data_IF_809787506074
#
_entry.id   IF_809787506074
#
_cell.length_a   1.000
_cell.length_b   1.000
_cell.length_c   1.000
_cell.angle_alpha   90.00
_cell.angle_beta   90.00
_cell.angle_gamma   90.00
#
_symmetry.space_group_name_H-M   'P 1'
#
loop_
_entity.id
_entity.type
_entity.pdbx_description
1 polymer ?
#
# COMPACT_ATOMS: atom_id res chain seq x y z
N UNK A 1 -33.79 -52.96 41.56
CA UNK A 1 -35.23 -52.87 40.58
C UNK A 1 -35.65 -51.00 40.65
N UNK A 2 -36.16 -50.99 39.71
CA UNK A 2 -36.82 -49.40 39.51
C UNK A 2 -37.34 -48.51 40.23
N UNK A 3 -37.37 -47.32 40.32
CA UNK A 3 -38.86 -46.71 40.78
C UNK A 3 -38.02 -45.10 41.18
N UNK A 4 -38.64 -44.67 40.26
CA UNK A 4 -39.02 -43.14 39.85
C UNK A 4 -39.74 -41.96 41.28
N UNK A 5 -39.21 -41.36 41.59
CA UNK A 5 -40.31 -39.83 41.54
C UNK A 5 -39.85 -38.70 42.51
N UNK A 6 -39.86 -37.47 41.84
CA UNK A 6 -40.54 -36.19 41.75
C UNK A 6 -40.70 -35.60 43.57
N UNK A 7 -40.45 -34.41 43.70
CA UNK A 7 -40.91 -33.18 43.91
C UNK A 7 -39.94 -32.05 43.97
N UNK A 8 -40.75 -30.85 43.45
CA UNK A 8 -40.12 -29.87 43.20
C UNK A 8 -40.98 -29.08 44.37
N UNK A 9 -40.07 -27.93 44.91
CA UNK A 9 -40.57 -26.40 45.24
C UNK A 9 -39.42 -25.61 44.68
N UNK A 10 -40.22 -24.34 44.68
CA UNK A 10 -39.56 -23.01 44.23
C UNK A 10 -40.20 -22.02 45.20
N UNK A 11 -39.47 -20.80 45.43
CA UNK A 11 -39.35 -19.73 45.47
C UNK A 11 -39.02 -19.33 47.35
N UNK A 12 -38.19 -18.46 47.78
CA UNK A 12 -38.77 -16.56 47.30
C UNK A 12 -37.60 -16.16 48.09
N UNK A 13 -37.14 -14.36 46.81
CA UNK A 13 -36.27 -13.90 47.38
C UNK A 13 -35.98 -13.07 48.71
N UNK A 14 -34.80 -13.02 48.95
CA UNK A 14 -34.49 -11.56 49.72
C UNK A 14 -33.21 -11.54 49.82
N UNK A 15 -32.54 -10.34 49.62
CA UNK A 15 -31.70 -9.62 49.65
C UNK A 15 -30.63 -9.32 50.39
N UNK A 16 -29.52 -8.97 49.72
CA UNK A 16 -28.18 -8.40 49.84
C UNK A 16 -27.09 -9.31 51.06
N UNK A 17 -25.92 -9.20 50.50
CA UNK A 17 -24.41 -9.07 50.89
C UNK A 17 -23.49 -8.45 50.29
N UNK A 18 -22.84 -6.89 50.15
CA UNK A 18 -21.96 -6.24 49.53
C UNK A 18 -21.03 -7.19 49.47
N UNK A 19 -20.17 -8.22 48.85
CA UNK A 19 -18.76 -8.57 48.69
C UNK A 19 -18.03 -7.98 47.88
N UNK A 20 -17.29 -7.25 48.22
CA UNK A 20 -16.48 -6.48 47.42
C UNK A 20 -15.02 -7.84 46.82
N UNK A 21 -15.16 -7.78 45.82
CA UNK A 21 -14.62 -8.68 45.09
C UNK A 21 -12.84 -7.92 44.88
N UNK A 22 -12.03 -8.01 45.34
CA UNK A 22 -10.44 -7.60 45.09
C UNK A 22 -10.21 -7.98 43.29
N UNK A 23 -10.88 -7.24 42.15
CA UNK A 23 -9.97 -7.15 41.21
C UNK A 23 -8.44 -7.24 41.27
N UNK A 24 -7.89 -8.31 41.62
CA UNK A 24 -6.70 -8.33 41.08
C UNK A 24 -6.40 -8.81 39.72
N UNK A 25 -6.39 -8.42 38.98
CA UNK A 25 -6.65 -8.28 37.58
C UNK A 25 -5.01 -7.53 37.62
N UNK A 26 -4.20 -8.75 37.52
CA UNK A 26 -3.12 -8.86 37.06
C UNK A 26 -3.56 -9.33 35.43
N UNK A 27 -3.54 -7.72 35.06
CA UNK A 27 -2.86 -8.03 33.62
C UNK A 27 -2.33 -8.77 32.74
N UNK A 28 -1.93 -9.99 32.56
CA UNK A 28 -0.74 -10.51 31.87
C UNK A 28 -1.11 -10.13 30.25
N UNK A 29 0.06 -9.74 30.95
CA UNK A 29 0.38 -8.91 29.54
C UNK A 29 1.55 -9.69 28.93
N UNK A 30 1.06 -10.57 28.18
CA UNK A 30 1.54 -11.44 27.62
C UNK A 30 2.01 -11.18 26.60
N UNK A 31 2.91 -10.65 25.54
CA UNK A 31 3.03 -10.22 24.53
C UNK A 31 2.53 -11.00 23.39
N UNK A 32 1.08 -10.79 22.51
CA UNK A 32 0.75 -11.29 21.58
C UNK A 32 1.77 -11.89 20.90
N UNK A 33 3.15 -11.21 20.37
CA UNK A 33 3.93 -11.64 19.74
C UNK A 33 4.59 -13.33 20.31
N UNK A 34 4.14 -14.00 21.39
CA UNK A 34 4.60 -15.14 21.78
C UNK A 34 3.82 -16.32 21.97
N UNK A 35 1.98 -16.06 21.31
CA UNK A 35 1.31 -16.76 20.99
C UNK A 35 1.32 -17.17 19.52
N UNK A 36 2.55 -18.27 19.46
CA UNK A 36 2.09 -18.87 17.90
C UNK A 36 1.52 -19.25 17.88
N UNK A 37 0.65 -19.25 17.38
CA UNK A 37 -0.66 -20.26 17.29
C UNK A 37 -0.32 -20.75 15.71
N UNK A 38 0.23 -21.64 15.66
CA UNK A 38 0.97 -22.02 14.40
C UNK A 38 2.30 -21.76 13.76
N UNK A 39 2.61 -22.82 12.79
CA UNK A 39 3.67 -22.08 11.41
C UNK A 39 2.72 -20.68 11.14
N UNK A 40 3.54 -19.21 10.80
CA UNK A 40 2.85 -18.73 9.92
C UNK A 40 2.50 -18.79 8.86
N UNK A 41 1.76 -18.13 7.93
CA UNK A 41 1.98 -18.51 6.33
C UNK A 41 3.03 -18.06 5.81
N UNK A 42 3.38 -18.47 4.43
CA UNK A 42 3.87 -17.89 3.65
C UNK A 42 3.44 -17.02 2.84
N UNK A 43 4.20 -16.24 1.97
CA UNK A 43 3.25 -15.06 1.43
C UNK A 43 3.57 -15.39 -0.66
N UNK A 44 2.26 -15.48 -0.96
CA UNK A 44 1.99 -15.47 -2.02
C UNK A 44 1.69 -14.23 -2.62
N UNK A 45 2.20 -13.92 -3.52
CA UNK A 45 2.28 -12.92 -4.56
C UNK A 45 1.32 -12.88 -5.91
N UNK A 46 0.30 -12.46 -6.35
CA UNK A 46 -0.08 -12.61 -7.22
C UNK A 46 0.21 -11.46 -8.42
N UNK A 47 -0.22 -11.82 -9.80
CA UNK A 47 -0.15 -10.98 -10.91
C UNK A 47 -1.65 -10.57 -10.79
N UNK A 48 -2.48 -9.72 -11.53
CA UNK A 48 -3.86 -9.54 -11.16
C UNK A 48 -4.59 -10.07 -12.71
N UNK A 49 -3.65 -9.31 -13.79
CA UNK A 49 -4.26 -9.63 -14.83
C UNK A 49 -3.39 -10.20 -15.80
N UNK A 50 -4.40 -11.76 -16.57
CA UNK A 50 -3.35 -12.92 -17.04
C UNK A 50 -3.30 -14.00 -15.96
N UNK A 51 -3.55 -13.63 -14.89
CA UNK A 51 -3.99 -14.74 -13.86
C UNK A 51 -5.61 -14.70 -13.25
N UNK A 52 -5.70 -13.45 -12.84
CA UNK A 52 -7.25 -13.91 -12.56
C UNK A 52 -8.64 -12.92 -13.00
N UNK A 53 -8.24 -12.39 -13.79
CA UNK A 53 -9.05 -11.99 -15.23
C UNK A 53 -8.54 -11.50 -16.65
N UNK A 54 -8.98 -11.39 -17.71
CA UNK A 54 -8.46 -10.93 -19.06
C UNK A 54 -8.59 -9.39 -19.41
N UNK A 55 -8.00 -8.59 -19.32
CA UNK A 55 -8.42 -6.64 -20.08
C UNK A 55 -8.38 -7.10 -21.39
N UNK A 56 -9.55 -6.51 -22.35
CA UNK A 56 -9.34 -5.70 -23.23
C UNK A 56 -9.44 -4.56 -23.49
N UNK A 57 -8.31 -3.89 -23.79
CA UNK A 57 -9.12 -2.25 -24.19
C UNK A 57 -9.74 -2.49 -25.47
N UNK A 58 -11.12 -1.48 -25.45
CA UNK A 58 -11.65 -1.06 -26.66
C UNK A 58 -11.05 -0.63 -28.14
N UNK A 59 -10.11 -0.25 -28.15
CA UNK A 59 -9.12 0.13 -29.34
C UNK A 59 -8.66 -0.81 -30.11
N UNK A 60 -8.32 -2.29 -29.92
CA UNK A 60 -7.88 -3.22 -29.76
C UNK A 60 -9.05 -4.25 -30.77
N UNK A 61 -9.62 -4.36 -31.58
CA UNK A 61 -10.99 -4.94 -31.61
C UNK A 61 -10.87 -6.28 -31.75
N UNK A 62 -9.69 -6.33 -32.60
CA UNK A 62 -8.95 -7.77 -32.72
C UNK A 62 -8.64 -8.83 -31.96
N UNK A 63 -8.70 -7.93 -30.56
CA UNK A 63 -8.61 -8.90 -29.16
C UNK A 63 -9.32 -8.95 -28.34
N UNK A 64 -10.94 -8.40 -29.01
CA UNK A 64 -12.04 -8.47 -28.13
C UNK A 64 -12.72 -9.88 -28.16
N UNK A 65 -12.73 -10.60 -27.46
CA UNK A 65 -13.54 -11.65 -27.31
C UNK A 65 -15.20 -12.28 -28.12
N UNK A 66 -14.94 -12.53 -29.50
CA UNK A 66 -16.44 -12.80 -30.05
C UNK A 66 -17.69 -13.68 -29.89
N UNK A 67 -17.10 -14.44 -28.85
CA UNK A 67 -18.18 -15.46 -28.59
C UNK A 67 -18.57 -15.60 -27.03
N UNK A 68 -18.22 -14.70 -25.95
CA UNK A 68 -18.10 -14.28 -24.70
C UNK A 68 -18.60 -12.70 -24.22
N UNK A 69 -19.75 -12.80 -23.66
CA UNK A 69 -20.20 -10.80 -23.16
C UNK A 69 -19.04 -10.75 -22.32
N UNK A 70 -18.61 -9.77 -21.68
CA UNK A 70 -17.74 -9.23 -20.64
C UNK A 70 -18.49 -9.38 -19.58
N UNK A 71 -18.05 -9.71 -18.75
CA UNK A 71 -18.57 -9.49 -17.14
C UNK A 71 -18.31 -8.84 -16.97
N UNK A 72 -17.84 -7.54 -17.49
CA UNK A 72 -17.79 -6.15 -16.72
C UNK A 72 -16.91 -5.50 -17.84
N UNK A 73 -17.07 -3.63 -17.48
CA UNK A 73 -16.65 -2.82 -18.60
C UNK A 73 -16.29 -2.08 -17.69
N UNK A 74 -15.07 -1.05 -17.56
CA UNK A 74 -14.79 0.26 -17.09
C UNK A 74 -13.30 1.25 -17.85
N UNK A 75 -13.89 2.66 -18.02
CA UNK A 75 -13.61 3.19 -18.53
C UNK A 75 -13.35 2.55 -20.51
N UNK A 76 -12.48 2.70 -21.10
CA UNK A 76 -12.33 1.68 -22.06
C UNK A 76 -11.76 0.20 -22.03
N UNK A 77 -12.19 -0.24 -21.12
CA UNK A 77 -11.42 -1.59 -21.19
C UNK A 77 -12.72 -2.86 -20.93
N UNK A 78 -12.81 -3.63 -21.64
CA UNK A 78 -13.54 -5.16 -21.19
C UNK A 78 -13.27 -5.75 -20.28
N UNK A 79 -13.36 -5.98 -19.42
CA UNK A 79 -13.43 -7.28 -18.08
C UNK A 79 -13.98 -8.51 -18.18
N UNK A 80 -12.71 -9.88 -18.24
CA UNK A 80 -13.40 -10.79 -18.85
C UNK A 80 -12.79 -11.94 -17.29
N UNK A 81 -13.92 -12.20 -15.90
CA UNK A 81 -13.24 -12.78 -14.94
C UNK A 81 -12.61 -14.05 -15.52
N UNK A 82 -11.92 -14.73 -14.83
CA UNK A 82 -11.60 -16.23 -15.10
C UNK A 82 -12.40 -16.97 -14.03
N UNK A 83 -12.41 -18.23 -14.94
CA UNK A 83 -13.37 -19.28 -14.45
C UNK A 83 -12.38 -19.72 -12.67
N UNK A 84 -13.03 -19.80 -11.54
CA UNK A 84 -12.92 -20.21 -10.43
C UNK A 84 -11.82 -19.03 -9.57
N UNK A 85 -12.27 -17.69 -10.53
CA UNK A 85 -10.78 -16.79 -9.73
C UNK A 85 -11.24 -16.64 -8.02
N UNK A 86 -12.59 -16.44 -7.91
CA UNK A 86 -13.41 -15.96 -6.16
C UNK A 86 -12.49 -17.68 -5.55
N UNK A 87 -13.09 -18.99 -6.00
CA UNK A 87 -12.84 -19.83 -5.20
C UNK A 87 -11.58 -19.78 -5.03
N UNK A 88 -10.36 -19.75 -5.68
CA UNK A 88 -8.93 -19.87 -5.97
C UNK A 88 -8.65 -19.05 -4.64
N UNK A 89 -9.07 -17.49 -4.79
CA UNK A 89 -8.50 -16.61 -4.12
C UNK A 89 -9.44 -16.96 -2.54
N UNK A 90 -10.51 -17.37 -2.30
CA UNK A 90 -10.33 -18.42 -0.87
C UNK A 90 -9.40 -19.19 -0.56
N UNK A 91 -9.53 -20.03 -1.44
CA UNK A 91 -8.50 -21.37 -0.96
C UNK A 91 -6.76 -21.01 -1.29
N UNK A 92 -6.04 -19.93 -1.78
CA UNK A 92 -4.82 -19.10 -1.36
C UNK A 92 -4.96 -18.19 0.18
N UNK A 93 -6.20 -17.62 0.46
CA UNK A 93 -6.25 -16.55 1.53
C UNK A 93 -6.51 -17.33 2.93
N UNK A 94 -6.97 -19.28 2.68
CA UNK A 94 -6.97 -19.83 4.14
C UNK A 94 -5.08 -20.45 4.19
N UNK A 95 -4.21 -20.24 3.04
CA UNK A 95 -3.35 -20.77 3.76
C UNK A 95 -1.88 -20.27 3.50
N UNK A 96 -1.91 -18.85 3.21
CA UNK A 96 -1.00 -17.69 2.53
C UNK A 96 -1.46 -16.12 3.29
N UNK A 97 -0.36 -15.32 3.44
CA UNK A 97 -0.79 -14.44 3.44
C UNK A 97 -0.54 -14.05 1.96
N UNK A 98 -1.64 -13.67 1.27
CA UNK A 98 -2.21 -13.04 0.07
C UNK A 98 -1.84 -11.11 -0.05
N UNK A 99 -0.68 -11.13 -1.28
CA UNK A 99 -0.62 -9.95 -2.05
C UNK A 99 -0.85 -9.70 -3.15
N UNK A 100 -1.61 -8.88 -4.08
CA UNK A 100 -1.47 -8.65 -5.17
C UNK A 100 -0.85 -7.43 -5.66
N UNK A 101 -0.06 -7.72 -6.84
CA UNK A 101 1.37 -6.83 -7.26
C UNK A 101 0.91 -6.59 -8.42
N UNK A 102 0.28 -5.28 -9.06
CA UNK A 102 0.15 -5.38 -11.10
C UNK A 102 1.61 -4.49 -11.40
N UNK A 103 1.17 -4.38 -13.25
CA UNK A 103 2.17 -3.61 -13.46
C UNK A 103 1.56 -2.52 -14.42
N UNK A 104 -0.15 -2.14 -13.94
CA UNK A 104 -0.38 -1.44 -14.23
C UNK A 104 -1.35 -0.05 -13.19
N UNK A 105 -1.49 0.85 -13.84
CA UNK A 105 -2.05 1.87 -13.02
C UNK A 105 -3.12 1.49 -11.97
N UNK A 106 -2.68 1.93 -10.86
CA UNK A 106 -4.12 2.41 -9.72
C UNK A 106 -5.22 2.37 -9.87
N UNK A 107 -6.13 3.09 -10.99
CA UNK A 107 -7.14 3.13 -11.24
C UNK A 107 -7.74 1.79 -12.36
N UNK A 108 -6.69 1.21 -12.53
CA UNK A 108 -7.13 0.69 -13.42
C UNK A 108 -6.64 -0.99 -12.70
N UNK A 109 -6.13 -0.89 -11.70
CA UNK A 109 -5.96 -2.53 -10.73
C UNK A 109 -7.23 -2.12 -10.19
N UNK A 110 -7.65 -0.87 -9.69
CA UNK A 110 -9.11 -0.93 -8.58
C UNK A 110 -10.48 -1.72 -9.27
N UNK A 111 -10.71 -0.91 -10.38
CA UNK A 111 -11.80 -1.49 -10.92
C UNK A 111 -11.65 -2.95 -11.34
N UNK A 112 -10.53 -3.45 -11.57
CA UNK A 112 -10.01 -5.18 -12.11
C UNK A 112 -10.48 -6.04 -11.29
N UNK A 113 -9.84 -5.91 -9.60
CA UNK A 113 -10.02 -6.41 -8.92
C UNK A 113 -11.81 -6.46 -8.29
N UNK A 114 -12.37 -5.39 -8.28
CA UNK A 114 -13.05 -5.39 -7.83
C UNK A 114 -14.27 -6.67 -8.96
N UNK A 115 -13.93 -6.83 -9.86
CA UNK A 115 -14.60 -7.44 -10.85
C UNK A 115 -13.87 -9.37 -10.53
N UNK A 116 -12.57 -9.14 -10.66
CA UNK A 116 -12.00 -10.34 -10.46
C UNK A 116 -12.46 -11.10 -8.89
N UNK A 117 -12.35 -10.41 -7.39
CA UNK A 117 -12.06 -10.76 -6.76
C UNK A 117 -13.61 -10.09 -5.50
N UNK A 118 -13.82 -9.25 -5.72
CA UNK A 118 -15.27 -9.05 -5.17
C UNK A 118 -14.60 -8.19 -3.32
N UNK A 119 -15.25 -8.35 -2.92
CA UNK A 119 -15.48 -8.19 -1.38
C UNK A 119 -14.43 -9.02 -0.89
N UNK A 120 -13.52 -10.32 -1.07
CA UNK A 120 -11.96 -10.24 -1.04
C UNK A 120 -10.66 -9.57 -1.11
N UNK A 121 -10.82 -8.70 -1.74
CA UNK A 121 -9.86 -7.41 -1.79
C UNK A 121 -9.46 -6.85 -0.47
N UNK A 122 -10.74 -6.79 0.39
CA UNK A 122 -10.13 -6.16 1.61
C UNK A 122 -9.11 -7.04 2.64
N UNK A 123 -9.44 -8.54 2.45
CA UNK A 123 -8.32 -9.67 3.42
C UNK A 123 -7.21 -9.67 2.20
N UNK A 124 -6.26 -8.47 1.49
CA UNK A 124 -5.25 -8.88 0.76
C UNK A 124 -4.39 -7.95 2.09
N UNK A 125 -3.04 -8.86 1.98
CA UNK A 125 -2.09 -8.05 2.72
C UNK A 125 -1.37 -7.15 1.92
N UNK A 126 -1.54 -6.98 1.11
CA UNK A 126 -1.31 -5.54 0.09
C UNK A 126 -1.79 -5.90 -0.99
N UNK A 127 -2.46 -4.64 -1.69
CA UNK A 127 -2.48 -4.41 -3.09
C UNK A 127 -1.73 -3.13 -3.87
N UNK A 128 -0.81 -3.56 -4.78
CA UNK A 128 0.60 -3.12 -5.09
C UNK A 128 -0.03 -2.64 -6.47
N UNK A 129 0.50 -1.51 -7.24
CA UNK A 129 0.13 -1.20 -8.58
C UNK A 129 1.70 -0.85 -9.37
N UNK A 130 2.11 -0.29 -10.44
CA UNK A 130 2.57 -0.18 -11.28
C UNK A 130 4.13 0.37 -10.40
N UNK A 131 3.45 1.74 -9.34
CA UNK A 131 3.97 2.26 -8.81
C UNK A 131 5.35 1.87 -7.54
N UNK A 132 4.63 0.42 -7.46
CA UNK A 132 6.27 0.02 -6.13
C UNK A 132 7.25 -0.90 -7.89
N UNK A 133 6.01 -1.34 -8.87
CA UNK A 133 7.07 -2.04 -10.00
C UNK A 133 8.48 -0.84 -10.23
N UNK A 134 9.85 -1.52 -10.65
CA UNK A 134 10.91 -1.30 -11.01
C UNK A 134 10.62 -1.27 -11.95
N UNK A 135 10.79 0.25 -12.36
CA UNK A 135 10.76 0.68 -14.21
C UNK A 135 12.56 0.36 -14.48
N UNK A 136 12.31 -0.28 -15.73
CA UNK A 136 13.73 -0.81 -16.24
C UNK A 136 14.60 0.51 -17.09
N UNK A 137 13.95 1.35 -17.66
CA UNK A 137 13.83 2.02 -18.81
C UNK A 137 13.44 1.97 -20.03
N UNK A 138 13.22 0.29 -20.32
CA UNK A 138 13.22 -0.27 -21.39
C UNK A 138 12.23 -1.05 -21.95
N UNK A 139 12.13 -0.95 -23.28
CA UNK A 139 10.28 -1.38 -23.54
C UNK A 139 10.19 -3.12 -23.12
N UNK A 140 9.05 -3.63 -23.52
CA UNK A 140 8.87 -4.94 -23.74
C UNK A 140 9.36 -5.29 -25.28
N UNK A 141 10.02 -6.97 -25.27
CA UNK A 141 9.57 -7.18 -26.47
C UNK A 141 8.43 -7.70 -27.27
N UNK A 142 7.55 -7.98 -26.48
CA UNK A 142 6.05 -8.48 -27.32
C UNK A 142 5.24 -6.69 -27.41
N UNK A 143 5.72 -5.56 -27.07
CA UNK A 143 4.86 -4.50 -27.39
C UNK A 143 5.92 -3.15 -26.98
N UNK A 144 6.01 -2.60 -28.31
CA UNK A 144 7.63 -1.29 -28.55
C UNK A 144 6.83 -0.05 -27.38
N UNK A 145 5.73 0.19 -27.45
CA UNK A 145 5.08 1.12 -26.45
C UNK A 145 5.33 0.86 -24.90
N UNK A 146 5.12 -0.41 -24.56
CA UNK A 146 4.88 -0.94 -22.99
C UNK A 146 6.43 -1.15 -22.24
N UNK A 147 6.52 -0.30 -21.23
CA UNK A 147 7.42 -0.30 -20.76
C UNK A 147 8.09 -1.48 -20.24
N UNK A 148 9.30 -1.59 -19.17
CA UNK A 148 9.43 -2.79 -19.05
C UNK A 148 9.36 -3.11 -17.20
N UNK A 149 9.06 -3.50 -16.95
CA UNK A 149 8.30 -3.60 -15.14
C UNK A 149 9.43 -4.62 -14.60
N UNK A 150 9.83 -4.65 -13.77
CA UNK A 150 9.81 -5.73 -12.63
C UNK A 150 9.32 -5.78 -11.51
N UNK A 151 9.21 -7.13 -10.95
CA UNK A 151 8.35 -6.80 -9.34
C UNK A 151 9.54 -7.41 -8.28
N UNK A 152 10.11 -6.42 -8.06
CA UNK A 152 11.28 -6.77 -6.93
C UNK A 152 11.11 -7.30 -5.23
N UNK A 153 11.04 -8.74 -4.87
CA UNK A 153 10.80 -8.71 -3.03
C UNK A 153 11.68 -7.98 -2.08
N UNK A 154 12.73 -7.39 -2.84
CA UNK A 154 13.63 -6.63 -1.89
C UNK A 154 12.28 -5.42 -1.19
N UNK A 155 12.07 -5.06 -2.37
CA UNK A 155 10.75 -3.89 -2.04
C UNK A 155 9.35 -3.95 -1.20
N UNK A 156 9.15 -5.53 -1.42
CA UNK A 156 8.61 -5.85 -0.22
C UNK A 156 8.64 -5.91 1.02
N UNK A 157 9.88 -6.82 1.21
CA UNK A 157 10.54 -7.48 2.73
C UNK A 157 11.02 -6.11 3.60
N UNK A 158 11.27 -5.14 2.74
CA UNK A 158 11.78 -3.62 3.21
C UNK A 158 10.52 -3.08 3.51
N UNK A 159 9.14 -2.50 3.31
CA UNK A 159 8.03 -2.18 3.53
C UNK A 159 6.70 -2.59 3.84
N UNK A 160 6.74 -4.17 3.48
CA UNK A 160 5.33 -4.99 4.15
C UNK A 160 5.93 -5.33 5.59
N UNK A 161 5.23 -5.42 6.66
CA UNK A 161 5.78 -5.60 8.08
C UNK A 161 4.57 -6.34 8.52
N UNK A 162 3.61 -6.58 7.87
CA UNK A 162 2.46 -7.41 8.57
C UNK A 162 2.67 -8.41 8.07
N UNK A 163 1.73 -9.55 8.69
CA UNK A 163 2.10 -11.36 8.22
C UNK A 163 3.55 -11.91 8.58
N UNK A 164 4.73 -11.06 8.89
CA UNK A 164 6.01 -11.61 9.77
C UNK A 164 6.81 -10.93 8.55
N UNK A 165 8.04 -11.32 8.88
CA UNK A 165 9.81 -11.36 7.74
C UNK A 165 9.22 -12.05 6.96
N UNK A 166 8.68 -11.68 5.60
CA UNK A 166 9.13 -12.59 4.50
C UNK A 166 10.15 -12.12 4.19
N UNK A 167 10.53 -13.54 3.09
CA UNK A 167 13.00 -13.33 2.72
C UNK A 167 12.25 -14.72 1.84
N UNK A 168 13.40 -14.86 0.67
CA UNK A 168 13.20 -15.66 -0.06
C UNK A 168 12.58 -17.31 0.13
N UNK A 169 12.76 -17.62 1.20
CA UNK A 169 12.50 -19.24 1.53
C UNK A 169 11.24 -19.52 2.01
N UNK A 170 10.48 -17.94 1.99
CA UNK A 170 8.91 -17.69 2.32
C UNK A 170 8.25 -17.04 1.37
N UNK A 171 8.51 -17.04 -0.20
CA UNK A 171 7.44 -15.70 -0.52
C UNK A 171 7.38 -16.51 -2.30
N UNK A 172 6.91 -16.76 -2.41
CA UNK A 172 6.08 -16.97 -3.91
C UNK A 172 5.67 -16.21 -5.22
N UNK A 173 5.99 -16.00 -5.92
CA UNK A 173 5.20 -15.14 -6.77
C UNK A 173 4.69 -15.89 -8.27
N UNK A 174 3.32 -15.51 -8.18
CA UNK A 174 2.68 -15.98 -9.33
C UNK A 174 2.43 -14.87 -10.83
N UNK A 175 3.24 -15.49 -11.65
CA UNK A 175 3.16 -13.98 -12.72
C UNK A 175 2.44 -15.03 -13.93
N UNK A 176 2.51 -14.16 -15.57
CA UNK A 176 1.95 -14.70 -16.65
C UNK A 176 3.08 -14.23 -17.51
N UNK A 177 3.87 -13.85 -16.93
CA UNK A 177 5.27 -13.21 -17.43
C UNK A 177 6.60 -13.34 -16.65
N UNK A 178 7.32 -14.16 -17.23
CA UNK A 178 8.64 -15.05 -16.64
C UNK A 178 9.47 -13.62 -16.41
N UNK A 179 10.12 -12.79 -16.92
CA UNK A 179 10.60 -11.47 -16.73
C UNK A 179 10.39 -10.54 -16.11
N UNK A 180 9.57 -10.68 -15.43
CA UNK A 180 8.70 -9.91 -14.41
C UNK A 180 9.93 -9.96 -12.92
N UNK A 181 10.22 -11.62 -12.65
CA UNK A 181 10.89 -11.68 -11.64
C UNK A 181 12.37 -12.03 -12.09
N UNK A 182 12.62 -11.25 -13.05
CA UNK A 182 14.20 -11.25 -13.22
C UNK A 182 14.81 -10.95 -12.35
N UNK A 183 15.05 -10.15 -11.29
CA UNK A 183 15.74 -9.65 -10.93
C UNK A 183 15.22 -10.38 -9.09
N UNK A 184 14.90 -11.42 -9.14
CA UNK A 184 14.31 -11.73 -7.59
C UNK A 184 15.47 -13.08 -7.56
N UNK A 185 15.49 -13.72 -6.57
CA UNK A 185 16.03 -14.74 -6.30
C UNK A 185 15.88 -16.57 -7.28
N UNK A 186 16.59 -17.24 -7.82
CA UNK A 186 15.83 -18.28 -8.63
C UNK A 186 15.08 -19.26 -7.85
N UNK A 187 14.20 -19.61 -8.62
CA UNK A 187 13.08 -20.81 -8.07
C UNK A 187 12.22 -19.69 -6.77
N UNK A 188 12.21 -18.66 -6.98
CA UNK A 188 10.84 -18.09 -6.15
C UNK A 188 10.00 -17.60 -6.53
N UNK A 189 9.26 -17.82 -8.10
CA UNK A 189 8.23 -17.44 -9.03
C UNK A 189 7.94 -18.94 -9.78
N UNK A 190 6.76 -18.81 -10.04
CA UNK A 190 5.88 -19.75 -10.69
C UNK A 190 5.51 -18.47 -12.16
N UNK A 191 5.23 -19.40 -13.51
CA UNK A 191 4.38 -18.70 -14.61
C UNK A 191 3.38 -19.17 -15.38
N UNK A 192 2.65 -18.87 -15.42
CA UNK A 192 1.30 -19.39 -15.81
C UNK A 192 0.74 -19.30 -17.44
N UNK A 193 0.82 -19.75 -17.97
CA UNK A 193 0.36 -19.28 -19.50
C UNK A 193 -1.20 -18.14 -19.06
N UNK A 194 -1.01 -17.14 -19.69
CA UNK A 194 -1.64 -15.84 -19.51
C UNK A 194 -3.39 -16.66 -19.85
N UNK A 195 -4.26 -16.21 -19.31
CA UNK A 195 -5.73 -16.27 -19.36
C UNK A 195 -6.07 -15.46 -20.50
N UNK A 196 -6.70 -15.74 -21.20
CA UNK A 196 -7.57 -15.45 -22.43
C UNK A 196 -8.82 -15.77 -22.55
N UNK A 197 -9.89 -14.96 -22.76
CA UNK A 197 -11.42 -15.05 -22.23
C UNK A 197 -11.88 -16.05 -23.42
N UNK A 198 -11.36 -15.87 -24.90
CA UNK A 198 -11.86 -17.52 -25.84
C UNK A 198 -11.54 -18.73 -25.53
N UNK A 199 -10.71 -18.82 -24.10
CA UNK A 199 -10.48 -20.24 -24.05
C UNK A 199 -11.87 -20.36 -22.71
N UNK A 200 -12.85 -20.96 -22.76
CA UNK A 200 -13.71 -21.55 -22.38
C UNK A 200 -13.86 -22.70 -21.29
N UNK A 201 -12.75 -23.43 -21.93
CA UNK A 201 -12.22 -24.61 -20.99
C UNK A 201 -11.26 -24.37 -20.09
N UNK A 202 -10.84 -22.97 -19.79
CA UNK A 202 -9.64 -22.60 -19.26
C UNK A 202 -10.27 -22.88 -17.40
N UNK A 203 -9.56 -24.17 -16.60
CA UNK A 203 -9.72 -24.32 -15.21
C UNK A 203 -8.56 -24.08 -14.39
N UNK A 204 -7.57 -23.34 -14.91
CA UNK A 204 -6.35 -23.75 -14.33
C UNK A 204 -6.24 -23.16 -13.33
N UNK A 205 -7.43 -22.19 -12.48
CA UNK A 205 -7.69 -21.48 -10.82
C UNK A 205 -8.82 -22.85 -10.20
N UNK A 206 -9.05 -23.83 -11.12
CA UNK A 206 -9.93 -24.65 -10.14
C UNK A 206 -8.67 -25.58 -8.44
N UNK A 207 -9.89 -25.01 -7.97
CA UNK A 207 -9.68 -25.38 -6.21
C UNK A 207 -9.28 -27.08 -6.30
N UNK A 208 -9.40 -27.52 -7.20
CA UNK A 208 -9.36 -29.04 -7.05
C UNK A 208 -8.18 -29.30 -8.40
N UNK A 209 -7.95 -28.44 -8.76
CA UNK A 209 -7.07 -28.66 -10.09
C UNK A 209 -5.02 -28.44 -9.48
N UNK A 210 -4.28 -28.69 -10.38
CA UNK A 210 -3.16 -29.06 -10.48
C UNK A 210 -2.79 -27.82 -9.53
N UNK A 211 -2.83 -26.46 -10.07
CA UNK A 211 -1.93 -25.60 -9.50
C UNK A 211 -2.36 -25.38 -7.91
N UNK A 212 -3.55 -25.58 -7.57
CA UNK A 212 -4.20 -25.58 -6.48
C UNK A 212 -3.24 -26.75 -5.36
N UNK A 213 -3.53 -27.81 -6.01
CA UNK A 213 -2.37 -28.93 -5.51
C UNK A 213 -0.87 -28.78 -5.51
N UNK A 214 -0.11 -28.25 -6.45
CA UNK A 214 0.83 -26.96 -6.24
C UNK A 214 0.83 -26.38 -4.89
N UNK A 215 0.21 -25.43 -4.78
CA UNK A 215 0.10 -24.54 -3.68
C UNK A 215 -0.06 -24.86 -2.28
N UNK A 216 -0.68 -26.21 -1.97
CA UNK A 216 -0.43 -27.08 -0.87
C UNK A 216 0.69 -27.46 -0.88
N UNK A 217 1.64 -27.88 -1.36
CA UNK A 217 2.80 -28.68 -1.60
C UNK A 217 3.62 -27.19 -1.05
N UNK A 218 3.46 -25.59 -1.76
CA UNK A 218 4.23 -25.07 -1.39
C UNK A 218 3.94 -24.51 -0.14
N UNK A 219 3.02 -24.62 0.78
CA UNK A 219 2.47 -24.34 1.85
C UNK A 219 3.08 -25.07 3.10
N UNK A 220 3.13 -26.61 2.66
CA UNK A 220 3.63 -27.48 3.72
C UNK A 220 5.13 -27.74 3.07
N UNK A 221 5.43 -27.02 2.49
CA UNK A 221 7.09 -26.66 1.90
C UNK A 221 8.11 -26.31 3.22
N UNK A 222 9.63 -26.62 3.85
CA UNK A 222 10.27 -26.19 4.39
C UNK A 222 10.71 -24.59 3.77
N UNK A 223 10.82 -24.54 2.36
CA UNK A 223 11.66 -23.57 1.73
C UNK A 223 11.03 -23.15 0.42
N UNK A 224 10.12 -22.47 -0.13
CA UNK A 224 9.81 -22.30 -1.21
C UNK A 224 10.95 -22.23 -2.37
N UNK A 225 11.82 -21.83 -2.12
CA UNK A 225 13.08 -22.12 -3.47
C UNK A 225 12.90 -23.46 -3.64
N UNK A 226 13.46 -24.65 -2.79
CA UNK A 226 13.69 -25.64 -2.81
C UNK A 226 12.60 -26.35 -3.56
N UNK A 227 11.40 -26.58 -3.29
CA UNK A 227 10.08 -27.09 -3.62
C UNK A 227 10.09 -26.79 -4.98
N UNK A 228 9.93 -25.17 -5.26
CA UNK A 228 9.71 -24.91 -6.57
C UNK A 228 11.26 -25.29 -7.78
N UNK A 229 12.23 -25.07 -7.38
CA UNK A 229 13.00 -25.97 -8.09
C UNK A 229 13.02 -27.62 -8.02
N UNK A 230 12.37 -28.41 -7.62
CA UNK A 230 12.30 -30.05 -7.77
C UNK A 230 11.21 -30.22 -8.19
N UNK A 231 10.17 -28.86 -8.36
CA UNK A 231 8.21 -29.22 -8.84
C UNK A 231 8.22 -27.86 -9.87
N UNK A 232 8.97 -27.65 -10.80
CA UNK A 232 8.93 -26.75 -11.83
C UNK A 232 7.42 -26.63 -12.40
N UNK A 233 6.65 -25.46 -12.28
CA UNK A 233 5.46 -25.11 -13.27
C UNK A 233 4.87 -24.03 -13.63
N UNK A 234 4.56 -24.53 -15.19
CA UNK A 234 4.22 -23.40 -15.75
C UNK A 234 5.26 -23.15 -16.86
N UNK A 235 5.43 -21.99 -17.16
CA UNK A 235 6.59 -21.70 -17.92
C UNK A 235 7.71 -21.03 -17.28
N UNK A 236 9.06 -21.60 -18.41
CA UNK A 236 9.92 -21.12 -17.49
C UNK A 236 11.00 -19.99 -17.34
N UNK A 237 11.47 -19.89 -16.46
CA UNK A 237 11.64 -18.37 -15.72
C UNK A 237 13.17 -17.87 -16.65
N UNK A 238 13.24 -16.84 -17.32
CA UNK A 238 14.13 -15.91 -17.81
C UNK A 238 15.67 -16.40 -17.43
N UNK A 239 16.54 -17.49 -17.82
CA UNK A 239 17.84 -17.72 -17.88
C UNK A 239 18.99 -17.23 -19.15
N UNK A 240 19.91 -17.45 -18.41
CA UNK A 240 21.17 -17.59 -19.90
C UNK A 240 20.42 -18.57 -21.09
N UNK A 241 19.73 -19.34 -20.81
CA UNK A 241 19.81 -19.87 -21.84
C UNK A 241 18.07 -19.61 -22.92
N UNK A 242 17.40 -18.52 -22.16
CA UNK A 242 16.55 -18.04 -22.43
C UNK A 242 16.53 -17.13 -24.53
N UNK A 243 16.10 -17.41 -25.26
CA UNK A 243 16.47 -16.88 -26.68
C UNK A 243 16.64 -15.66 -26.47
N UNK A 244 16.03 -15.02 -25.69
CA UNK A 244 16.03 -13.14 -26.02
C UNK A 244 17.41 -12.73 -24.54
N UNK A 245 18.29 -13.71 -24.33
CA UNK A 245 18.96 -13.59 -22.92
C UNK A 245 19.92 -12.48 -23.21
N UNK A 246 20.17 -12.36 -24.42
CA UNK A 246 20.98 -11.22 -24.64
C UNK A 246 20.39 -9.98 -24.48
N UNK A 247 19.27 -9.64 -24.77
CA UNK A 247 18.31 -8.40 -24.31
C UNK A 247 17.98 -8.22 -22.78
N UNK A 248 17.82 -9.38 -22.34
CA UNK A 248 17.39 -9.15 -20.90
C UNK A 248 18.32 -9.34 -19.88
N UNK A 249 19.84 -9.73 -19.84
CA UNK A 249 21.15 -9.73 -19.68
C UNK A 249 21.53 -7.87 -19.48
N UNK A 250 21.17 -7.13 -20.99
CA UNK A 250 22.11 -6.04 -21.02
C UNK A 250 20.49 -5.10 -20.48
N UNK A 251 19.39 -5.44 -20.03
CA UNK A 251 18.60 -4.82 -19.34
C UNK A 251 19.39 -4.62 -17.92
N UNK A 252 19.41 -5.89 -17.34
CA UNK A 252 20.00 -6.06 -15.89
C UNK A 252 20.89 -5.76 -15.46
N UNK A 253 22.10 -5.57 -16.30
CA UNK A 253 23.23 -4.49 -16.15
C UNK A 253 22.85 -3.43 -16.00
N UNK A 254 22.15 -2.73 -16.96
CA UNK A 254 22.06 -1.52 -16.94
C UNK A 254 21.57 -0.86 -15.40
N UNK A 255 20.05 -2.03 -15.12
CA UNK A 255 19.59 -1.52 -14.08
C UNK A 255 20.96 -1.74 -12.29
N UNK A 256 21.42 -2.64 -12.58
CA UNK A 256 22.74 -2.71 -11.33
C UNK A 256 24.18 -1.94 -11.65
N UNK A 257 24.51 -0.94 -12.78
CA UNK A 257 25.02 -0.14 -13.06
C UNK A 257 24.64 0.81 -12.49
N UNK A 258 23.20 1.33 -12.44
CA UNK A 258 22.40 2.41 -12.08
C UNK A 258 22.26 2.62 -10.55
N UNK A 259 22.31 1.19 -10.06
CA UNK A 259 22.13 0.84 -8.40
C UNK A 259 23.34 1.30 -7.89
N UNK A 260 24.61 0.72 -8.25
CA UNK A 260 25.99 1.56 -7.84
C UNK A 260 26.36 2.86 -7.79
N UNK A 261 26.07 3.50 -9.13
CA UNK A 261 26.31 4.98 -9.28
C UNK A 261 25.29 5.85 -7.96
N UNK A 262 24.33 4.96 -8.05
CA UNK A 262 23.64 5.87 -6.82
C UNK A 262 23.90 5.66 -5.24
N UNK A 263 24.57 4.56 -5.02
CA UNK A 263 25.27 3.89 -3.87
C UNK A 263 26.40 4.70 -3.55
N UNK A 264 27.37 4.96 -4.98
CA UNK A 264 28.40 6.10 -4.64
C UNK A 264 28.28 7.47 -4.48
N UNK A 265 27.31 8.46 -5.21
CA UNK A 265 26.88 9.19 -4.72
C UNK A 265 26.51 9.71 -3.83
N UNK A 266 25.43 8.56 -2.93
CA UNK A 266 25.58 9.02 -1.64
C UNK A 266 26.51 9.10 -0.41
N UNK A 267 27.40 8.22 -0.79
CA UNK A 267 28.62 8.45 0.18
C UNK A 267 30.10 9.73 -0.39
N UNK A 268 29.88 10.57 -0.95
CA UNK A 268 30.43 11.34 -1.43
C UNK A 268 30.54 12.46 -0.49
N UNK A 269 29.65 12.72 0.37
CA UNK A 269 29.52 14.09 1.12
C UNK A 269 30.30 14.71 2.14
N UNK A 270 31.50 13.71 2.58
CA UNK A 270 32.63 13.51 3.57
C UNK A 270 33.67 12.98 3.39
N UNK A 271 34.62 14.33 2.77
CA UNK A 271 35.83 14.41 2.77
C UNK A 271 36.47 15.55 1.99
N UNK A 272 36.99 17.05 2.48
CA UNK A 272 37.87 17.59 1.53
C UNK A 272 39.15 17.75 2.89
N UNK A 273 40.34 17.22 3.25
CA UNK A 273 41.21 16.76 3.91
C UNK A 273 41.91 18.76 3.14
N UNK A 274 42.02 19.71 4.57
CA UNK A 274 42.29 20.72 4.89
C UNK A 274 44.09 20.53 5.18
N UNK A 275 44.78 21.39 4.13
CA UNK A 275 46.03 20.80 4.04
C UNK A 275 46.53 22.07 4.80
N UNK A 276 47.81 21.89 5.71
CA UNK A 276 48.15 22.96 6.42
C UNK A 276 49.38 23.04 6.04
N UNK A 277 50.02 24.55 5.90
CA UNK A 277 51.16 24.84 5.84
C UNK A 277 51.56 26.33 6.69
N UNK A 278 52.13 26.53 7.12
CA UNK A 278 52.15 27.88 8.26
C UNK A 278 53.47 28.23 7.51
N UNK A 279 53.98 29.66 7.28
CA UNK A 279 55.10 30.52 7.18
C UNK A 279 54.72 32.07 7.92
N UNK A 280 55.37 32.58 8.97
CA UNK A 280 54.81 33.68 9.43
C UNK A 280 55.60 34.85 8.53
N UNK A 281 55.05 36.09 8.77
CA UNK A 281 55.43 37.86 8.94
C UNK A 281 55.19 38.78 8.72
N UNK A 282 54.65 39.22 10.32
CA UNK A 282 54.66 41.18 10.48
C UNK A 282 53.46 42.29 9.81
N UNK A 283 52.64 42.50 10.78
CA UNK A 283 52.24 44.03 11.13
C UNK A 283 51.30 44.41 9.80
N UNK A 284 50.17 44.91 10.06
CA UNK A 284 49.90 46.11 10.97
C UNK A 284 48.20 46.13 11.10
N UNK A 285 47.56 46.61 12.50
CA UNK A 285 46.26 47.07 12.66
C UNK A 285 45.33 48.06 12.40
N UNK A 286 44.78 48.44 12.23
CA UNK A 286 43.15 47.58 12.43
C UNK A 286 41.93 47.78 11.93
N UNK A 287 41.00 47.53 13.13
CA UNK A 287 39.57 47.47 12.64
C UNK A 287 38.53 46.67 12.85
N UNK A 288 37.55 46.45 13.65
CA UNK A 288 36.32 46.05 13.40
C UNK A 288 36.04 44.78 13.02
N UNK A 289 35.58 43.52 13.91
CA UNK A 289 34.02 43.32 13.77
C UNK A 289 34.26 42.03 14.21
N UNK A 290 33.53 41.44 15.50
CA UNK A 290 33.24 40.73 16.20
C UNK A 290 31.82 39.86 15.89
N UNK A 291 31.84 38.73 14.74
CA UNK A 291 31.08 38.11 14.84
C UNK A 291 30.94 36.86 15.99
N UNK A 292 30.06 37.22 16.64
CA UNK A 292 29.73 35.66 17.35
C UNK A 292 28.46 35.20 16.91
N UNK A 293 28.48 33.55 17.13
CA UNK A 293 27.76 32.38 16.63
C UNK A 293 26.79 33.00 16.53
N UNK A 294 25.72 32.59 15.49
CA UNK A 294 23.60 32.35 15.90
C UNK A 294 23.84 31.27 16.58
N UNK A 295 23.49 31.22 17.76
CA UNK A 295 22.13 30.21 18.61
C UNK A 295 21.91 30.17 17.94
N UNK A 296 20.69 28.57 17.77
CA UNK A 296 19.82 28.22 17.44
C UNK A 296 18.12 28.44 17.70
N UNK A 297 17.99 30.33 17.10
CA UNK A 297 16.63 30.64 17.74
C UNK A 297 15.19 30.16 17.01
N UNK A 298 14.65 29.72 17.97
CA UNK A 298 12.94 28.94 17.19
C UNK A 298 12.28 30.36 16.99
N UNK A 299 12.11 30.54 15.57
CA UNK A 299 10.96 31.56 15.55
C UNK A 299 9.50 30.70 15.63
N UNK A 300 8.57 31.66 16.68
CA UNK A 300 7.50 30.85 16.60
C UNK A 300 6.69 31.90 15.52
N UNK A 301 6.18 31.49 14.98
CA UNK A 301 5.03 31.86 13.78
C UNK A 301 3.89 31.97 14.85
N UNK A 302 2.69 33.05 14.71
CA UNK A 302 1.71 33.17 15.32
C UNK A 302 0.28 32.95 14.00
N UNK A 303 -0.15 32.53 14.71
CA UNK A 303 -1.56 32.38 13.42
C UNK A 303 -2.86 33.05 14.02
N UNK A 304 -3.23 33.59 13.51
CA UNK A 304 -4.77 34.13 14.19
C UNK A 304 -5.91 33.67 13.13
N UNK A 305 -6.99 33.04 13.98
CA UNK A 305 -8.67 32.68 13.04
C UNK A 305 -9.16 33.66 13.06
N UNK A 306 -9.71 34.46 11.81
CA UNK A 306 -10.61 35.31 11.39
C UNK A 306 -11.75 34.14 11.12
N UNK A 307 -12.75 34.01 11.67
CA UNK A 307 -13.75 33.25 11.31
C UNK A 307 -14.22 33.98 10.15
N UNK A 308 -14.56 34.08 8.99
CA UNK A 308 -16.14 35.14 7.87
C UNK A 308 -17.00 34.29 7.95
N UNK A 309 -18.25 35.35 7.70
CA UNK A 309 -19.72 35.02 7.75
C UNK A 309 -20.12 33.49 7.41
N UNK A 310 -20.59 33.46 8.41
CA UNK A 310 -21.61 32.18 7.91
C UNK A 310 -22.34 31.99 7.46
N UNK A 311 -23.32 31.79 6.45
CA UNK A 311 -24.37 31.76 5.75
C UNK A 311 -25.84 31.27 6.25
N UNK A 312 -25.70 30.49 7.70
CA UNK A 312 -26.76 29.92 8.28
C UNK A 312 -25.96 29.43 9.79
N UNK A 313 -26.72 29.49 10.95
CA UNK A 313 -25.94 28.67 12.36
C UNK A 313 -25.32 27.63 12.00
N UNK A 314 -23.82 27.72 12.51
CA UNK A 314 -23.63 26.01 12.51
C UNK A 314 -24.05 25.88 13.78
N UNK A 315 -24.32 24.65 13.84
CA UNK A 315 -24.69 23.55 14.90
C UNK A 315 -23.15 23.54 16.19
N UNK A 316 -23.40 23.91 17.67
CA UNK A 316 -22.54 23.64 17.97
C UNK A 316 -21.22 22.90 17.88
N UNK A 317 -21.72 21.65 17.80
CA UNK A 317 -20.51 20.67 17.35
C UNK A 317 -19.76 20.62 16.27
N UNK A 318 -20.50 21.39 15.44
CA UNK A 318 -19.14 21.57 14.24
C UNK A 318 -18.30 22.77 14.51
N UNK A 319 -18.15 23.58 14.84
CA UNK A 319 -17.75 24.55 15.86
C UNK A 319 -16.41 23.95 16.32
N UNK A 320 -16.52 23.12 17.22
CA UNK A 320 -15.49 22.15 18.20
C UNK A 320 -14.71 21.44 17.06
N UNK A 321 -15.19 20.85 15.87
CA UNK A 321 -14.37 20.38 14.53
C UNK A 321 -13.76 21.49 14.12
N UNK A 322 -13.95 22.34 13.69
CA UNK A 322 -13.02 23.73 13.26
C UNK A 322 -12.10 24.06 14.42
N UNK A 323 -12.69 24.03 15.59
CA UNK A 323 -11.43 24.04 16.49
C UNK A 323 -10.21 23.01 16.96
N UNK A 324 -10.66 21.97 16.56
CA UNK A 324 -10.04 20.35 16.21
C UNK A 324 -8.80 20.67 15.07
N UNK A 325 -9.55 21.18 14.06
CA UNK A 325 -8.82 21.04 13.20
C UNK A 325 -7.50 22.46 12.97
N UNK A 326 -7.53 23.11 14.24
CA UNK A 326 -6.14 23.94 14.16
C UNK A 326 -5.38 23.69 15.39
N UNK A 327 -5.46 22.31 16.23
CA UNK A 327 -4.95 21.79 17.28
C UNK A 327 -4.07 20.69 16.28
N UNK A 328 -4.66 20.06 14.76
CA UNK A 328 -3.77 19.16 14.62
C UNK A 328 -2.60 19.74 13.34
N UNK A 329 -3.18 21.50 13.19
CA UNK A 329 -2.20 21.75 12.30
C UNK A 329 -1.10 22.41 12.86
N UNK A 330 -0.77 22.77 13.98
CA UNK A 330 0.27 23.22 14.76
C UNK A 330 1.29 22.21 15.35
N UNK A 331 0.86 20.90 15.27
CA UNK A 331 1.52 19.40 15.60
C UNK A 331 1.92 18.93 14.10
N UNK A 332 3.38 19.36 14.34
CA UNK A 332 4.07 18.51 13.36
C UNK A 332 4.19 19.02 11.43
N UNK A 333 5.33 19.20 10.44
CA UNK A 333 5.26 19.28 9.34
C UNK A 333 5.02 18.19 8.98
N UNK A 334 3.68 17.96 8.33
CA UNK A 334 3.97 17.19 7.26
C UNK A 334 2.42 17.35 6.86
N UNK A 335 2.13 17.88 6.06
CA UNK A 335 0.59 18.68 4.84
C UNK A 335 0.05 17.47 4.21
N UNK A 336 0.32 15.92 4.60
CA UNK A 336 -0.08 14.51 4.00
C UNK A 336 -0.69 13.71 5.17
N UNK A 337 -0.15 14.09 6.21
CA UNK A 337 -1.07 13.05 7.55
C UNK A 337 -2.42 13.76 7.88
N UNK A 338 -2.35 14.55 7.52
CA UNK A 338 -3.80 15.64 8.63
C UNK A 338 -4.53 14.95 7.36
N UNK A 339 -5.16 14.78 6.46
CA UNK A 339 -5.87 14.50 4.93
C UNK A 339 -6.24 13.44 5.46
N UNK A 340 -5.67 12.24 6.08
CA UNK A 340 -6.23 11.18 6.15
C UNK A 340 -6.77 10.62 7.46
N UNK A 341 -6.75 11.49 8.48
CA UNK A 341 -7.44 11.32 9.63
C UNK A 341 -8.33 12.36 9.41
N UNK A 342 -8.72 13.33 8.03
CA UNK A 342 -9.86 13.93 7.97
C UNK A 342 -11.20 13.20 7.33
N UNK A 343 -10.50 12.39 6.89
CA UNK A 343 -11.96 11.71 6.04
C UNK A 343 -12.64 10.55 7.02
N UNK A 344 -12.03 10.04 8.33
CA UNK A 344 -12.54 8.81 9.38
C UNK A 344 -13.08 9.92 10.44
N UNK A 345 -12.76 11.33 10.86
CA UNK A 345 -13.47 11.97 11.88
C UNK A 345 -14.67 12.63 10.85
N UNK A 346 -14.62 13.05 9.99
CA UNK A 346 -16.23 13.45 8.92
C UNK A 346 -17.27 12.23 9.03
N UNK A 347 -16.61 11.29 8.68
CA UNK A 347 -17.19 9.89 8.62
C UNK A 347 -18.15 9.80 10.21
N UNK A 348 -17.56 9.83 11.63
CA UNK A 348 -17.95 9.49 12.65
C UNK A 348 -18.81 10.85 13.33
N UNK A 349 -18.52 12.38 13.07
CA UNK A 349 -19.51 13.26 12.97
C UNK A 349 -20.30 13.92 12.53
N UNK A 350 -20.76 13.40 11.39
CA UNK A 350 -21.50 13.58 10.36
C UNK A 350 -23.11 13.02 10.42
N UNK A 351 -23.50 11.77 11.79
CA UNK A 351 -24.19 11.27 12.10
C UNK A 351 -25.27 11.64 12.30
N UNK A 352 -25.50 12.78 12.99
CA UNK A 352 -26.77 13.62 13.30
C UNK A 352 -26.84 15.28 12.55
N UNK A 353 -26.27 15.27 11.47
CA UNK A 353 -26.44 16.49 10.83
C UNK A 353 -27.95 16.47 9.33
N UNK A 354 -28.43 17.49 9.39
CA UNK A 354 -29.39 17.56 8.89
C UNK A 354 -29.32 17.14 7.13
N UNK A 355 -29.65 17.14 6.46
CA UNK A 355 -29.53 16.58 4.95
C UNK A 355 -29.45 17.94 4.40
N UNK A 356 -28.58 18.08 3.71
CA UNK A 356 -28.19 19.73 3.16
C UNK A 356 -27.05 19.76 2.01
N UNK A 357 -27.04 20.57 1.54
CA UNK A 357 -25.25 21.30 1.03
C UNK A 357 -24.90 22.47 2.02
N UNK A 358 -23.68 21.97 2.64
CA UNK A 358 -23.00 23.23 3.61
C UNK A 358 -21.67 23.68 2.77
N UNK A 359 -21.94 25.11 2.46
CA UNK A 359 -20.58 25.56 2.11
C UNK A 359 -19.67 26.40 3.10
N UNK A 360 -18.84 25.99 2.99
CA UNK A 360 -17.45 26.91 4.32
C UNK A 360 -16.67 27.26 3.69
N UNK A 361 -16.55 28.22 3.99
CA UNK A 361 -15.34 28.72 3.42
C UNK A 361 -14.45 29.81 4.46
N UNK A 362 -13.35 28.90 4.54
CA UNK A 362 -12.36 29.04 5.45
C UNK A 362 -11.04 29.91 4.55
N UNK A 363 -10.87 31.42 4.95
CA UNK A 363 -9.87 32.21 4.72
C UNK A 363 -8.57 32.35 5.66
N UNK A 364 -7.24 31.42 4.88
CA UNK A 364 -6.01 31.77 5.96
C UNK A 364 -5.10 32.61 5.24
N UNK A 365 -4.88 33.30 6.47
CA UNK A 365 -4.09 34.68 6.15
C UNK A 365 -2.41 34.06 6.69
N UNK A 366 -1.58 34.51 5.87
CA UNK A 366 -0.05 34.64 6.46
C UNK A 366 0.15 35.60 6.74
N UNK A 367 0.30 36.19 7.81
CA UNK A 367 0.83 37.45 8.26
C UNK A 367 2.44 37.50 8.48
N UNK A 368 3.44 38.29 7.60
CA UNK A 368 4.24 38.08 7.75
C UNK A 368 5.17 39.69 8.66
N UNK A 369 5.79 39.05 10.20
CA UNK A 369 6.35 40.32 10.97
C UNK A 369 7.12 40.96 10.09
N UNK A 370 6.85 42.26 10.18
CA UNK A 370 8.10 44.01 9.04
C UNK A 370 9.39 43.29 9.80
N UNK A 371 10.03 43.27 8.22
CA UNK A 371 11.55 43.86 8.67
C UNK A 371 11.64 44.75 8.14
N UNK A 372 12.40 45.98 7.59
CA UNK A 372 12.29 47.02 6.57
C UNK A 372 13.23 46.69 5.47
N UNK A 373 13.88 45.70 4.95
CA UNK A 373 14.67 45.62 4.01
C UNK A 373 14.23 44.81 3.06
N UNK A 374 13.13 44.76 2.06
CA UNK A 374 13.70 43.94 0.85
C UNK A 374 12.07 44.28 0.01
N UNK A 375 11.98 44.86 -0.78
CA UNK A 375 10.44 45.14 -1.75
C UNK A 375 10.42 43.95 -2.56
N UNK A 376 9.15 43.66 -3.06
CA UNK A 376 8.74 42.76 -4.37
C UNK A 376 8.32 41.35 -4.15
N UNK A 377 7.07 41.11 -3.89
CA UNK A 377 6.00 40.18 -3.99
C UNK A 377 6.15 39.04 -4.42
N UNK A 378 5.35 38.12 -3.56
CA UNK A 378 4.08 37.42 -3.87
C UNK A 378 3.20 37.27 -3.08
N UNK A 379 2.34 37.40 -2.83
CA UNK A 379 0.88 37.09 -2.18
C UNK A 379 0.05 35.98 -2.94
N UNK A 380 0.24 34.80 -1.75
CA UNK A 380 -0.95 33.63 -2.49
C UNK A 380 -1.81 33.39 -1.46
N UNK A 381 -2.86 34.16 -1.32
CA UNK A 381 -4.31 34.04 -0.95
C UNK A 381 -4.71 32.60 -0.81
N UNK A 382 -4.59 31.44 -0.49
CA UNK A 382 -5.04 30.38 -0.57
C UNK A 382 -6.96 30.32 0.09
N UNK A 383 -7.60 30.54 -0.78
CA UNK A 383 -9.29 30.38 -1.20
C UNK A 383 -9.64 28.67 -1.15
N UNK A 384 -9.77 27.88 -0.05
CA UNK A 384 -10.27 26.71 0.03
C UNK A 384 -11.50 26.61 0.43
N UNK A 385 -12.65 26.54 -0.66
CA UNK A 385 -13.74 26.15 -0.70
C UNK A 385 -13.98 24.69 -0.59
N UNK A 386 -14.36 24.48 0.92
CA UNK A 386 -15.07 22.78 0.76
C UNK A 386 -16.90 22.81 0.86
N UNK A 387 -17.25 21.73 0.15
CA UNK A 387 -18.41 21.45 -0.46
C UNK A 387 -19.01 20.57 0.52
N UNK A 388 -20.04 20.12 1.45
CA UNK A 388 -20.30 19.13 1.84
C UNK A 388 -21.62 18.75 1.44
N UNK A 389 -21.85 17.47 1.02
CA UNK A 389 -23.00 16.83 0.44
C UNK A 389 -23.39 15.72 1.55
N UNK A 390 -24.13 15.75 2.48
CA UNK A 390 -24.37 14.57 3.40
C UNK A 390 -26.25 14.39 2.03
N UNK A 391 -26.18 12.98 1.90
CA UNK A 391 -27.26 12.57 1.10
C UNK A 391 -27.32 10.69 0.63
N UNK A 392 -28.07 9.87 0.76
CA UNK A 392 -27.79 8.60 0.17
C UNK A 392 -28.41 9.29 -1.61
N UNK A 393 -27.66 8.63 -2.24
CA UNK A 393 -28.20 8.60 -3.87
C UNK A 393 -29.01 7.38 -4.35
N UNK A 394 -30.26 7.25 -3.92
CA UNK A 394 -30.89 6.34 -5.05
C UNK A 394 -30.37 5.68 -6.32
#
# INVERSE_FOLDING_TARGET
MAGKNKKCIKFSDSEDDEYEAEDSGTVLDLPLEKLNIGPRKKLLVMNCNGLLLHRVHLSVKNEIPKFRPADGHYRSFLVFKRPFSEEFMKFCLERFEVGIWSSAMEHNLDAALNYAIGPLRSKMLFVWDQRQCTDSGFKCLEKASKPLFFKEFNKIWENVKKGGPFNASNTLLIDDKPYKALLNPVNSAIFLEPYKADNDSDKALDPMGELCSYLKGVAEARDVQSYVKDHPYGQPAVTSAHSDWKFYSRVKESILKKRSLKNRGSTSTLASPWRSSATLATSTSPTTNSFSSPSTTSIRCRHELVIGHISRALPRELAAVAGLMWLAADANAVGRVAVLALDTLVDELLLDVPDGVYVVSVELRLLHPFSPFLAVTHRSDCHLLLFLVNGLHT
#
